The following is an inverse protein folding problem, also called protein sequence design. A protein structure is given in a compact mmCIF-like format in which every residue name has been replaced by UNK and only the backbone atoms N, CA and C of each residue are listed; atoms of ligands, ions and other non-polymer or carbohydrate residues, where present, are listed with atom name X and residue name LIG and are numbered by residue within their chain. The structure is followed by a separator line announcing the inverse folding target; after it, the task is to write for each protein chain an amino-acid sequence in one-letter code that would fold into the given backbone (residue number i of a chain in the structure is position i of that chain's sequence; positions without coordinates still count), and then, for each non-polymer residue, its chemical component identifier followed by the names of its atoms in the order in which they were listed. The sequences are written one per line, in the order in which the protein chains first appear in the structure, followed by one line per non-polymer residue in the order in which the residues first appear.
data_IF_495253194308
#
_entry.id   IF_495253194308
#
_cell.length_a   1.000
_cell.length_b   1.000
_cell.length_c   1.000
_cell.angle_alpha   90.00
_cell.angle_beta   90.00
_cell.angle_gamma   90.00
#
_symmetry.space_group_name_H-M   'P 1'
#
loop_
_entity.id
_entity.type
_entity.pdbx_description
1 polymer ?
#
# COMPACT_ATOMS: atom_id res chain seq x y z
N UNK A 1 41.63 9.00 -13.71
CA UNK A 1 41.29 9.67 -12.85
C UNK A 1 39.99 9.59 -12.98
N UNK A 2 39.12 8.99 -13.99
CA UNK A 2 37.43 8.89 -14.19
C UNK A 2 37.69 7.92 -13.61
N UNK A 3 37.69 6.29 -13.85
CA UNK A 3 37.32 5.54 -13.27
C UNK A 3 36.89 5.71 -11.46
N UNK A 4 37.96 5.61 -10.85
CA UNK A 4 37.33 5.86 -9.69
C UNK A 4 36.34 7.09 -8.77
N UNK A 5 36.42 8.20 -9.64
CA UNK A 5 35.30 8.76 -9.18
C UNK A 5 33.96 7.80 -9.65
N UNK A 6 33.84 7.38 -10.62
CA UNK A 6 32.64 6.47 -11.38
C UNK A 6 32.58 5.10 -10.21
N UNK A 7 33.15 4.79 -9.59
CA UNK A 7 32.77 4.00 -8.77
C UNK A 7 32.65 4.44 -7.36
N UNK A 8 33.06 5.57 -6.87
CA UNK A 8 32.18 6.06 -5.88
C UNK A 8 30.81 7.18 -6.16
N UNK A 9 30.77 7.23 -7.29
CA UNK A 9 29.00 7.22 -7.59
C UNK A 9 28.45 6.46 -7.60
N UNK A 10 28.91 5.04 -8.21
CA UNK A 10 28.09 3.69 -8.22
C UNK A 10 27.77 3.44 -6.77
N UNK A 11 29.06 3.31 -5.89
CA UNK A 11 28.44 2.89 -4.78
C UNK A 11 27.78 4.16 -3.68
N UNK A 12 27.49 5.52 -3.94
CA UNK A 12 26.68 6.49 -3.26
C UNK A 12 25.42 6.27 -4.03
N UNK A 13 25.05 5.72 -5.46
CA UNK A 13 23.50 5.80 -6.03
C UNK A 13 23.63 4.51 -5.48
N UNK A 14 23.72 3.65 -5.40
CA UNK A 14 23.15 2.26 -5.05
C UNK A 14 22.77 2.26 -3.48
N UNK A 15 23.42 2.93 -2.92
CA UNK A 15 23.22 2.94 -1.45
C UNK A 15 21.90 3.86 -0.97
N UNK A 16 21.81 4.43 -2.08
CA UNK A 16 20.63 5.48 -1.81
C UNK A 16 19.46 4.57 -2.72
N UNK A 17 19.14 3.96 -3.31
CA UNK A 17 18.43 3.62 -4.29
C UNK A 17 17.41 2.36 -3.44
N UNK A 18 17.90 1.98 -2.17
CA UNK A 18 17.21 0.83 -1.50
C UNK A 18 15.76 1.17 -0.44
N UNK A 19 15.40 2.33 -0.49
CA UNK A 19 14.20 2.58 -0.42
C UNK A 19 12.84 1.93 -0.77
N UNK A 20 12.74 0.71 -0.33
CA UNK A 20 11.76 -0.20 -1.05
C UNK A 20 10.33 -0.18 -0.48
N UNK A 21 9.71 0.91 -0.46
CA UNK A 21 7.98 1.05 -0.15
C UNK A 21 7.51 0.57 -1.06
N UNK A 22 6.98 -0.88 -0.42
CA UNK A 22 6.19 -1.09 -1.57
C UNK A 22 4.31 -1.46 -0.99
N UNK A 23 3.86 -0.98 -1.62
CA UNK A 23 2.27 -1.15 -0.82
C UNK A 23 1.69 -2.41 -0.76
N UNK A 24 1.01 -3.19 0.01
CA UNK A 24 0.56 -4.17 -0.17
C UNK A 24 -0.23 -4.66 -1.45
N UNK A 25 -0.23 -6.11 -2.00
CA UNK A 25 -0.33 -6.11 -3.10
C UNK A 25 -2.64 -6.64 -3.03
N UNK A 26 -2.53 -6.29 -1.92
CA UNK A 26 -4.20 -6.32 -1.56
C UNK A 26 -4.96 -5.38 -1.56
N UNK A 27 -3.91 -4.11 -1.68
CA UNK A 27 -4.25 -2.67 -2.11
C UNK A 27 -4.35 -2.04 -3.77
N UNK A 28 -3.72 -3.51 -4.26
CA UNK A 28 -3.98 -3.19 -5.71
C UNK A 28 -5.24 -3.77 -6.61
N UNK A 29 -5.79 -4.60 -5.97
CA UNK A 29 -7.36 -5.49 -6.53
C UNK A 29 -8.55 -4.66 -6.55
N UNK A 30 -9.47 -4.72 -7.35
CA UNK A 30 -10.58 -3.97 -7.61
C UNK A 30 -11.66 -3.57 -6.46
N UNK A 31 -11.93 -3.37 -5.73
CA UNK A 31 -13.24 -3.16 -4.95
C UNK A 31 -14.24 -4.51 -5.31
N UNK A 32 -14.58 -5.25 -4.48
CA UNK A 32 -15.22 -6.59 -4.97
C UNK A 32 -16.86 -6.30 -3.58
N UNK A 33 -18.29 -5.76 -4.60
CA UNK A 33 -19.30 -6.04 -3.79
C UNK A 33 -19.48 -7.36 -3.28
N UNK A 34 -18.74 -8.64 -4.07
CA UNK A 34 -19.51 -10.13 -3.81
C UNK A 34 -21.30 -10.18 -3.98
N UNK A 35 -21.42 -11.51 -3.76
CA UNK A 35 -22.54 -12.28 -4.32
C UNK A 35 -23.96 -11.58 -3.34
N UNK A 36 -23.27 -11.54 -2.13
CA UNK A 36 -24.13 -10.90 -1.27
C UNK A 36 -25.33 -9.74 -1.07
N UNK A 37 -26.28 -9.67 -0.86
CA UNK A 37 -26.69 -8.22 -1.34
C UNK A 37 -27.34 -7.25 -0.14
N UNK A 38 -26.24 -7.01 1.03
CA UNK A 38 -26.14 -6.33 2.20
C UNK A 38 -25.74 -5.47 1.53
N UNK A 39 -25.71 -4.26 2.32
CA UNK A 39 -25.38 -3.19 2.16
C UNK A 39 -24.87 -2.27 3.39
N UNK A 40 -23.38 -2.49 3.24
CA UNK A 40 -22.28 -2.44 4.12
C UNK A 40 -21.21 -1.62 3.93
N UNK A 41 -21.33 0.15 3.98
CA UNK A 41 -20.44 0.72 3.79
C UNK A 41 -19.08 0.63 3.81
N UNK A 42 -18.08 0.55 2.69
CA UNK A 42 -16.89 0.43 3.16
C UNK A 42 -16.04 1.25 2.17
N UNK A 43 -14.08 1.19 2.67
CA UNK A 43 -13.57 1.43 1.87
C UNK A 43 -12.39 0.78 1.33
N UNK A 44 -12.00 1.21 0.23
CA UNK A 44 -10.76 0.59 -1.04
C UNK A 44 -10.06 1.46 -1.32
N UNK A 45 -8.98 0.88 -1.09
CA UNK A 45 -7.84 2.05 -1.52
C UNK A 45 -7.70 2.29 -3.44
N UNK A 46 -7.54 3.10 -4.41
CA UNK A 46 -7.78 3.55 -5.26
C UNK A 46 -6.33 3.68 -5.65
N UNK A 47 -5.25 2.95 -6.47
CA UNK A 47 -4.11 3.26 -6.61
C UNK A 47 -3.54 4.04 -8.03
N UNK A 48 -4.91 4.43 -8.73
CA UNK A 48 -5.31 5.85 -9.54
C UNK A 48 -5.17 6.76 -9.42
N UNK A 49 -5.90 6.96 -8.14
CA UNK A 49 -5.96 8.57 -7.24
C UNK A 49 -5.24 8.51 -5.67
N UNK A 50 -4.79 7.71 -5.52
CA UNK A 50 -3.61 7.70 -4.27
C UNK A 50 -4.71 7.93 -3.38
N UNK A 51 -5.88 7.13 -3.28
CA UNK A 51 -7.04 7.53 -2.09
C UNK A 51 -7.72 6.27 -1.82
N UNK A 52 -8.24 6.39 -0.28
CA UNK A 52 -9.24 5.58 -0.04
C UNK A 52 -10.54 6.04 -0.63
N UNK A 53 -11.57 5.20 -1.16
CA UNK A 53 -12.83 6.23 -1.97
C UNK A 53 -14.09 4.75 -1.09
N UNK A 54 -14.73 5.51 -0.99
CA UNK A 54 -16.17 4.28 -0.21
C UNK A 54 -16.68 3.95 -1.63
N UNK A 55 -16.92 2.33 -1.02
CA UNK A 55 -17.98 1.29 -1.87
C UNK A 55 -18.94 0.54 -0.83
N UNK A 56 -19.99 0.15 -1.50
CA UNK A 56 -20.46 -0.95 -1.02
C UNK A 56 -20.69 -2.28 -0.80
N UNK A 57 -19.99 -2.95 0.02
CA UNK A 57 -19.56 -4.53 0.50
C UNK A 57 -21.01 -5.06 0.53
N UNK A 58 -21.39 -5.99 -0.05
CA UNK A 58 -22.30 -7.19 0.28
C UNK A 58 -22.81 -7.71 1.22
N UNK A 59 -21.47 -7.68 1.88
CA UNK A 59 -22.10 -8.74 3.30
C UNK A 59 -21.10 -10.46 3.71
N UNK A 60 -20.47 -10.63 1.94
CA UNK A 60 -19.73 -12.30 2.10
C UNK A 60 -19.20 -12.14 1.02
N UNK A 61 -17.76 -12.99 0.82
CA UNK A 61 -16.63 -13.03 0.07
C UNK A 61 -16.17 -12.18 -0.50
N UNK A 62 -15.38 -11.34 -1.55
CA UNK A 62 -14.84 -10.30 -1.95
C UNK A 62 -13.48 -10.65 -1.50
N UNK A 63 -12.92 -9.61 -2.02
CA UNK A 63 -11.38 -9.30 -1.74
C UNK A 63 -10.66 -8.58 -0.22
N UNK A 64 -9.54 -8.73 -0.18
CA UNK A 64 -8.65 -8.10 1.05
C UNK A 64 -8.56 -6.19 0.85
N UNK A 65 -8.76 -5.92 -0.40
CA UNK A 65 -9.07 -4.24 -0.71
C UNK A 65 -10.17 -3.69 0.26
N UNK A 66 -10.55 -3.84 1.03
CA UNK A 66 -12.07 -3.87 1.95
C UNK A 66 -11.64 -2.97 3.18
N UNK A 67 -11.78 -1.94 3.81
CA UNK A 67 -11.57 -2.04 5.50
C UNK A 67 -12.91 -0.71 5.49
N UNK A 68 -12.79 -0.83 7.13
CA UNK A 68 -14.39 -0.36 7.61
C UNK A 68 -14.53 1.33 7.55
N UNK A 69 -13.04 1.55 8.00
CA UNK A 69 -13.16 2.97 8.04
C UNK A 69 -11.77 3.56 6.90
N UNK A 70 -12.04 4.66 6.54
CA UNK A 70 -10.81 5.73 5.75
C UNK A 70 -9.26 5.59 6.28
N UNK A 71 -9.31 5.64 7.85
CA UNK A 71 -8.26 5.67 8.63
C UNK A 71 -7.21 4.37 8.36
N UNK A 72 -8.08 2.80 8.54
CA UNK A 72 -7.80 2.37 8.21
C UNK A 72 -7.19 1.58 6.70
N UNK A 73 -7.77 1.89 6.04
CA UNK A 73 -7.72 2.03 4.15
C UNK A 73 -6.42 2.86 3.97
N UNK A 74 -6.21 4.04 4.70
CA UNK A 74 -4.72 4.98 4.30
C UNK A 74 -3.51 4.18 5.32
N UNK A 75 -4.22 3.96 6.60
CA UNK A 75 -2.58 3.15 7.14
C UNK A 75 -2.39 1.74 6.65
N UNK A 76 -2.88 1.12 6.14
CA UNK A 76 -2.39 -0.26 5.33
C UNK A 76 -2.16 0.31 3.81
N UNK A 77 -2.60 0.90 3.17
CA UNK A 77 -2.34 1.24 1.75
C UNK A 77 -1.54 2.66 0.99
N UNK A 78 -1.38 3.55 2.08
CA UNK A 78 -0.91 4.65 1.71
C UNK A 78 0.99 4.76 1.83
N UNK A 79 1.29 4.98 0.96
CA UNK A 79 2.99 5.17 1.10
C UNK A 79 3.38 5.39 2.12
N UNK A 80 3.06 6.64 2.82
CA UNK A 80 3.53 7.72 3.27
C UNK A 80 3.75 7.03 5.18
N UNK A 81 2.94 5.53 5.40
CA UNK A 81 2.54 4.99 6.41
C UNK A 81 4.12 4.06 6.67
N UNK A 82 4.28 3.07 5.65
CA UNK A 82 5.87 2.48 6.10
C UNK A 82 6.99 3.12 6.30
N UNK A 83 7.12 4.45 6.42
CA UNK A 83 7.99 5.13 6.84
C UNK A 83 8.21 5.19 8.58
N UNK A 84 7.36 4.52 9.10
CA UNK A 84 7.41 4.31 10.39
C UNK A 84 7.02 2.62 10.77
N UNK A 85 7.12 1.68 10.07
CA UNK A 85 7.75 0.64 10.66
C UNK A 85 8.87 -0.27 10.61
N UNK A 86 9.89 0.51 10.60
CA UNK A 86 11.18 -0.42 11.08
C UNK A 86 11.69 -0.73 12.60
N UNK A 87 10.46 -0.54 13.27
CA UNK A 87 10.67 -1.05 15.01
C UNK A 87 9.43 -1.77 15.01
N UNK A 88 9.70 -3.36 15.71
CA UNK A 88 9.32 -4.79 15.44
C UNK A 88 8.84 -4.80 14.34
N UNK A 89 10.09 -5.73 13.35
CA UNK A 89 10.21 -7.05 13.33
C UNK A 89 11.51 -7.48 14.60
N UNK A 90 10.61 -8.53 15.23
CA UNK A 90 11.80 -9.56 15.80
C UNK A 90 10.91 -9.74 17.20
N UNK A 91 9.93 -11.34 17.57
CA UNK A 91 9.87 -12.33 18.07
C UNK A 91 9.20 -13.54 17.79
#
# INVERSE_FOLDING_TARGET
MSNLIIYLFILFFTLAINVNCKIPRECELAPETGPCRGMFPSFYYNPSTKQCESFIYGGCQGNANRFETKKDCHAQCSENNHENETIHQDE
#
